data_IF_656270623081
#
_entry.id   IF_656270623081
#
_cell.length_a   1.000
_cell.length_b   1.000
_cell.length_c   1.000
_cell.angle_alpha   90.00
_cell.angle_beta   90.00
_cell.angle_gamma   90.00
#
_symmetry.space_group_name_H-M   'P 1'
#
loop_
_entity.id
_entity.type
_entity.pdbx_description
1 polymer ?
#
# COMPACT_ATOMS: atom_id res chain seq x y z
N UNK A 1 6.32 -10.98 8.87
CA UNK A 1 5.73 -11.03 7.84
C UNK A 1 6.60 -10.02 7.34
N UNK A 2 6.82 -10.20 5.55
CA UNK A 2 7.21 -9.37 4.55
C UNK A 2 6.78 -9.75 2.95
N UNK A 3 6.12 -8.42 2.94
CA UNK A 3 5.35 -8.55 1.44
C UNK A 3 5.90 -7.50 0.49
N UNK A 4 5.69 -8.57 -0.61
CA UNK A 4 5.71 -7.16 -2.08
C UNK A 4 4.60 -7.42 -2.88
N UNK A 5 4.23 -5.88 -3.87
CA UNK A 5 3.10 -6.43 -4.34
C UNK A 5 3.91 -5.23 -5.66
N UNK A 6 3.97 -6.04 -6.87
CA UNK A 6 4.81 -6.05 -8.05
C UNK A 6 4.35 -5.95 -9.23
N UNK A 7 4.67 -5.09 -9.86
CA UNK A 7 4.13 -5.35 -11.73
C UNK A 7 4.99 -5.31 -12.56
N UNK A 8 5.02 -6.18 -13.80
CA UNK A 8 5.49 -6.59 -14.38
C UNK A 8 5.87 -4.86 -15.41
N UNK A 9 6.95 -4.87 -15.93
CA UNK A 9 7.35 -3.88 -16.72
C UNK A 9 8.46 -3.95 -17.68
N UNK A 10 8.05 -4.34 -19.09
CA UNK A 10 9.24 -4.91 -20.26
C UNK A 10 9.89 -6.57 -19.48
N UNK A 11 9.29 -7.08 -19.16
CA UNK A 11 9.39 -8.66 -18.69
C UNK A 11 10.57 -8.63 -17.38
N UNK A 12 10.23 -7.23 -16.44
CA UNK A 12 10.76 -7.24 -15.12
C UNK A 12 10.44 -7.24 -14.12
N UNK A 13 9.81 -8.02 -13.09
CA UNK A 13 9.46 -7.64 -12.22
C UNK A 13 9.45 -6.64 -11.25
N UNK A 14 8.49 -5.72 -10.97
CA UNK A 14 9.04 -4.37 -10.91
C UNK A 14 8.77 -4.32 -9.15
N UNK A 15 8.97 -4.18 -8.15
CA UNK A 15 7.95 -3.64 -7.11
C UNK A 15 7.29 -2.23 -6.93
N UNK A 16 6.65 -1.97 -6.61
CA UNK A 16 5.11 -1.41 -6.44
C UNK A 16 5.58 -0.77 -4.64
N UNK A 17 4.77 -1.45 -3.99
CA UNK A 17 4.57 -1.43 -2.47
C UNK A 17 5.29 -2.72 -1.86
N UNK A 18 5.94 -2.12 -0.85
CA UNK A 18 6.21 -3.00 0.43
C UNK A 18 5.24 -3.00 1.77
N UNK A 19 5.64 -4.45 2.60
CA UNK A 19 5.13 -4.01 3.60
C UNK A 19 5.74 -4.87 4.35
N UNK A 20 6.16 -4.25 5.72
CA UNK A 20 6.67 -5.39 6.76
C UNK A 20 5.98 -5.38 8.10
N UNK A 21 6.34 -6.74 8.97
CA UNK A 21 5.70 -6.35 10.39
C UNK A 21 6.56 -7.17 11.00
N UNK A 22 6.82 -6.49 12.20
CA UNK A 22 7.86 -6.68 13.62
C UNK A 22 7.15 -7.08 14.52
N UNK A 23 7.83 -7.16 15.66
CA UNK A 23 7.40 -6.77 16.87
C UNK A 23 6.73 -5.32 17.75
N UNK A 24 7.46 -4.62 16.87
CA UNK A 24 6.89 -3.52 17.53
C UNK A 24 6.38 -2.64 16.70
N UNK A 25 5.51 -3.07 15.43
CA UNK A 25 4.61 -2.55 14.46
C UNK A 25 4.77 -3.01 13.12
N UNK A 26 3.93 -2.37 12.31
CA UNK A 26 3.88 -2.53 10.89
C UNK A 26 4.37 -1.25 10.12
N UNK A 27 4.61 -1.41 8.95
CA UNK A 27 5.71 -0.68 7.86
C UNK A 27 5.32 -1.14 6.61
N UNK A 28 4.98 0.36 5.90
CA UNK A 28 4.37 0.19 4.50
C UNK A 28 5.04 1.22 3.89
N UNK A 29 5.31 0.95 2.52
CA UNK A 29 5.44 1.74 1.90
C UNK A 29 5.42 2.04 0.24
N UNK A 30 4.97 2.88 -0.73
CA UNK A 30 4.96 2.95 -2.08
C UNK A 30 5.79 3.23 -2.54
N UNK A 31 6.57 2.41 -3.80
CA UNK A 31 7.50 2.88 -4.35
C UNK A 31 7.54 4.47 -5.25
N UNK A 32 7.90 5.73 -5.87
CA UNK A 32 7.38 6.60 -6.75
C UNK A 32 9.04 7.26 -7.18
N UNK A 33 8.93 7.84 -8.10
CA UNK A 33 9.81 8.32 -8.52
C UNK A 33 11.44 8.39 -8.06
N UNK A 34 11.48 9.41 -7.05
CA UNK A 34 12.89 9.57 -6.61
C UNK A 34 12.53 9.68 -4.67
N UNK A 35 11.07 9.27 -4.32
CA UNK A 35 10.52 9.05 -3.44
C UNK A 35 10.00 7.80 -3.24
N UNK A 36 10.12 7.28 -1.75
CA UNK A 36 9.52 6.28 -0.93
C UNK A 36 8.58 6.62 0.04
N UNK A 37 7.06 7.11 -0.20
CA UNK A 37 6.13 7.85 1.01
C UNK A 37 6.22 6.36 1.52
N UNK A 38 6.35 6.16 3.25
CA UNK A 38 6.08 5.35 3.62
C UNK A 38 5.35 5.56 4.94
N UNK A 39 5.18 4.73 5.87
CA UNK A 39 4.32 5.19 7.31
C UNK A 39 4.85 3.78 8.68
N UNK A 40 4.90 4.09 9.54
CA UNK A 40 4.94 3.28 10.50
C UNK A 40 3.85 3.38 11.17
N UNK A 41 3.49 2.03 11.78
CA UNK A 41 2.44 1.96 12.83
C UNK A 41 2.82 1.21 14.10
N UNK A 42 3.07 1.61 15.19
CA UNK A 42 3.78 1.17 15.77
C UNK A 42 2.65 0.38 17.16
N UNK A 43 3.15 -0.81 17.64
CA UNK A 43 2.37 -1.55 18.33
C UNK A 43 1.45 -0.66 19.45
N UNK A 44 2.62 0.18 20.05
CA UNK A 44 2.15 1.07 21.05
C UNK A 44 1.27 2.20 20.65
N UNK A 45 0.65 2.24 19.21
CA UNK A 45 0.13 3.18 18.59
C UNK A 45 0.91 4.25 18.10
N UNK A 46 2.25 4.65 18.60
CA UNK A 46 2.62 5.93 17.69
C UNK A 46 2.58 5.71 15.94
N UNK A 47 2.52 6.80 15.40
CA UNK A 47 2.24 6.73 13.97
C UNK A 47 2.85 7.54 12.84
N UNK A 48 3.99 7.27 12.05
CA UNK A 48 4.94 7.94 11.50
C UNK A 48 4.26 7.82 10.29
N UNK A 49 4.04 8.97 9.88
CA UNK A 49 4.13 9.09 8.08
C UNK A 49 5.01 10.00 7.62
N UNK A 50 6.12 9.85 6.43
CA UNK A 50 6.63 10.06 5.55
C UNK A 50 6.63 10.46 4.35
N UNK A 51 6.63 11.77 3.75
CA UNK A 51 5.59 11.48 2.19
C UNK A 51 7.09 12.80 1.56
N UNK A 52 7.40 11.90 0.73
CA UNK A 52 8.89 12.48 0.04
C UNK A 52 8.50 12.58 -1.27
N UNK A 53 8.68 13.94 -2.05
CA UNK A 53 8.44 14.34 -3.54
C UNK A 53 9.51 14.69 -3.87
N UNK A 54 10.01 14.44 -5.04
CA UNK A 54 11.43 14.39 -5.56
C UNK A 54 12.68 14.64 -5.14
N UNK A 55 12.59 13.57 -4.10
CA UNK A 55 14.02 12.91 -3.31
C UNK A 55 13.82 14.02 -1.63
N UNK A 56 12.96 14.91 -1.36
CA UNK A 56 12.58 16.18 -0.47
C UNK A 56 11.98 15.52 0.66
N UNK A 57 12.00 15.09 1.42
CA UNK A 57 11.12 15.21 2.41
C UNK A 57 10.05 16.88 2.68
N UNK A 58 8.57 16.15 2.40
CA UNK A 58 8.37 17.32 2.35
C UNK A 58 6.93 16.99 3.44
N UNK A 59 6.58 16.38 4.31
CA UNK A 59 5.78 15.90 5.33
C UNK A 59 6.49 14.57 6.23
N UNK A 60 6.54 15.38 7.36
CA UNK A 60 6.33 13.95 8.36
C UNK A 60 5.53 14.13 9.62
N UNK A 61 4.21 13.82 9.79
CA UNK A 61 3.42 13.56 10.88
C UNK A 61 3.89 12.70 11.92
N UNK A 62 3.76 12.92 13.05
CA UNK A 62 3.91 11.75 14.19
C UNK A 62 2.55 12.07 14.91
N UNK A 63 1.90 11.06 15.23
CA UNK A 63 0.75 10.96 15.78
C UNK A 63 0.48 10.05 17.00
N UNK A 64 0.27 10.09 17.76
CA UNK A 64 -0.23 8.96 18.95
C UNK A 64 -1.48 8.52 18.56
N UNK A 65 -2.02 7.27 18.09
CA UNK A 65 -3.32 6.86 18.00
C UNK A 65 -3.28 5.60 18.97
N UNK A 66 -4.40 5.00 18.77
CA UNK A 66 -4.91 3.70 19.23
C UNK A 66 -3.41 2.55 19.04
N UNK A 67 -3.57 1.55 20.43
CA UNK A 67 -2.47 0.37 20.12
C UNK A 67 -3.15 -0.47 18.96
N UNK A 68 -2.43 -1.01 18.26
CA UNK A 68 -2.58 -2.11 17.26
C UNK A 68 -3.86 -3.00 17.87
N UNK A 69 -3.42 -3.68 18.82
CA UNK A 69 -4.35 -4.95 19.82
C UNK A 69 -5.86 -3.86 20.07
N UNK A 70 -5.85 -2.64 19.84
CA UNK A 70 -7.22 -1.67 20.80
C UNK A 70 -7.91 -1.51 19.02
N UNK A 71 -7.21 -1.65 18.53
CA UNK A 71 -8.42 -1.62 17.04
C UNK A 71 -9.37 -2.60 16.73
N UNK A 72 -10.60 -1.79 16.86
CA UNK A 72 -11.98 -2.52 16.99
C UNK A 72 -12.58 -2.55 16.07
N UNK A 73 -12.27 -2.00 15.01
CA UNK A 73 -12.75 -1.79 13.15
C UNK A 73 -11.73 -2.31 12.45
N UNK A 74 -11.44 -0.90 11.55
CA UNK A 74 -9.93 -0.90 10.97
C UNK A 74 -9.64 1.17 10.93
N UNK A 75 -8.29 0.93 10.65
CA UNK A 75 -7.94 2.26 11.17
C UNK A 75 -6.30 2.39 9.86
N UNK A 76 -6.48 3.64 9.31
CA UNK A 76 -5.45 3.74 8.04
C UNK A 76 -4.76 3.99 8.64
N UNK A 77 -3.50 3.78 7.92
CA UNK A 77 -1.79 3.59 7.97
C UNK A 77 -1.60 4.93 7.03
N UNK A 78 -1.34 4.57 5.38
CA UNK A 78 -1.36 5.91 4.83
C UNK A 78 -2.00 5.57 3.53
N UNK A 79 -2.35 6.29 3.05
CA UNK A 79 -2.42 7.37 1.32
C UNK A 79 -2.03 7.31 0.88
N UNK A 80 -1.48 7.12 -0.13
CA UNK A 80 -0.85 7.88 -1.26
C UNK A 80 -0.75 7.21 -3.14
N UNK A 81 -0.73 8.42 -3.56
CA UNK A 81 -0.79 8.20 -4.90
C UNK A 81 0.36 8.30 -6.16
N UNK A 82 0.46 7.83 -6.77
CA UNK A 82 1.67 8.08 -7.72
C UNK A 82 1.40 7.90 -9.37
N UNK A 83 2.98 8.37 -9.84
CA UNK A 83 2.38 8.13 -11.45
C UNK A 83 3.47 7.24 -11.78
N UNK A 84 3.38 6.14 -12.74
CA UNK A 84 4.32 5.27 -13.27
C UNK A 84 4.81 5.21 -14.76
N UNK A 85 5.02 6.49 -15.12
CA UNK A 85 5.58 6.65 -16.62
C UNK A 85 6.85 5.74 -16.72
N UNK A 86 6.61 5.22 -18.18
CA UNK A 86 7.87 4.37 -18.46
C UNK A 86 9.18 4.58 -17.51
N UNK A 87 9.58 5.87 -17.69
CA UNK A 87 11.39 6.28 -16.90
C UNK A 87 11.12 5.87 -15.47
N UNK A 88 9.57 6.11 -14.66
CA UNK A 88 9.59 5.84 -13.23
C UNK A 88 9.62 4.49 -13.04
N UNK A 89 8.95 4.02 -13.70
CA UNK A 89 8.81 2.10 -13.78
C UNK A 89 10.27 1.72 -14.11
N UNK A 90 11.08 1.97 -15.35
CA UNK A 90 12.26 1.35 -15.13
C UNK A 90 13.79 1.69 -13.95
N UNK A 91 12.84 2.62 -13.33
CA UNK A 91 13.91 2.75 -11.92
C UNK A 91 13.22 2.28 -10.60
N UNK A 92 12.10 1.67 -10.76
CA UNK A 92 11.68 0.57 -9.85
C UNK A 92 12.22 -0.13 -9.48
N UNK A 93 12.24 -0.58 -8.09
CA UNK A 93 13.25 -1.63 -7.53
C UNK A 93 12.82 -2.93 -7.92
N UNK A 94 13.52 -3.81 -8.84
CA UNK A 94 13.21 -5.20 -9.11
C UNK A 94 13.22 -5.83 -7.79
N UNK A 95 12.00 -6.51 -8.26
CA UNK A 95 12.08 -8.04 -6.93
C UNK A 95 13.55 -9.07 -6.84
N UNK A 96 13.65 -8.43 -5.83
CA UNK A 96 15.33 -9.62 -5.52
C UNK A 96 14.42 -11.26 -4.71
N UNK A 97 15.15 -12.47 -5.52
CA UNK A 97 14.64 -13.57 -5.66
C UNK A 97 15.32 -13.74 -3.95
N UNK A 98 16.56 -13.01 -3.63
CA UNK A 98 17.18 -13.16 -2.50
C UNK A 98 16.49 -13.09 -1.20
N UNK A 99 15.63 -11.77 -1.04
CA UNK A 99 14.64 -11.13 -0.39
C UNK A 99 13.41 -12.88 0.13
N UNK A 100 13.67 -12.55 1.51
CA UNK A 100 12.76 -13.78 2.35
C UNK A 100 11.07 -12.92 2.84
N UNK A 101 10.76 -12.67 1.38
CA UNK A 101 9.27 -12.47 1.02
C UNK A 101 8.33 -13.29 1.58
N UNK A 102 7.30 -12.99 2.59
CA UNK A 102 6.55 -14.61 2.77
C UNK A 102 5.25 -14.31 1.64
N UNK A 103 5.27 -13.35 0.96
CA UNK A 103 4.30 -13.37 0.06
C UNK A 103 4.49 -12.71 -1.44
N UNK A 104 4.34 -12.53 -1.94
CA UNK A 104 4.25 -11.65 -3.39
C UNK A 104 3.05 -11.44 -4.23
N UNK A 105 2.71 -10.33 -4.46
CA UNK A 105 1.21 -10.74 -5.27
C UNK A 105 2.24 -9.68 -6.46
N UNK A 106 1.33 -10.35 -7.86
CA UNK A 106 1.66 -9.47 -8.97
C UNK A 106 0.22 -8.56 -9.42
N UNK A 107 0.24 -7.48 -9.54
CA UNK A 107 -0.37 -6.87 -10.43
C UNK A 107 -0.13 -6.59 -12.13
N UNK A 108 -1.00 -7.18 -12.65
CA UNK A 108 -0.58 -7.28 -14.02
C UNK A 108 -0.75 -5.83 -14.81
N UNK A 109 0.92 -6.05 -15.37
CA UNK A 109 0.96 -4.08 -16.24
C UNK A 109 0.37 -4.02 -16.56
N UNK A 110 -0.88 -4.83 -17.70
CA UNK A 110 -2.26 -3.73 -17.88
C UNK A 110 -2.43 -2.71 -17.65
N UNK A 111 -2.83 -2.99 -15.78
CA UNK A 111 -3.26 -1.84 -14.94
C UNK A 111 -3.06 -0.48 -15.79
N UNK A 112 -1.60 -0.39 -15.90
CA UNK A 112 -1.06 1.14 -15.92
C UNK A 112 -1.03 1.29 -17.55
N UNK A 113 -1.72 0.96 -18.66
CA UNK A 113 -1.73 0.83 -20.02
C UNK A 113 -2.49 2.46 -20.81
N UNK A 114 -3.13 2.96 -20.33
CA UNK A 114 -4.12 4.21 -20.25
C UNK A 114 -3.98 5.30 -19.29
N UNK A 115 -3.65 4.92 -17.96
CA UNK A 115 -3.61 5.92 -16.87
C UNK A 115 -2.19 5.07 -16.04
N UNK A 116 -1.33 6.12 -16.15
CA UNK A 116 -0.09 5.51 -15.68
C UNK A 116 0.19 5.63 -14.20
N UNK A 117 -1.78 5.84 -13.45
CA UNK A 117 -1.61 6.28 -12.10
C UNK A 117 -2.29 5.18 -11.05
N UNK A 118 -1.48 5.18 -10.42
CA UNK A 118 -2.47 4.32 -8.62
C UNK A 118 -2.30 4.75 -7.69
N UNK A 119 -3.36 4.60 -6.87
CA UNK A 119 -3.07 5.24 -5.36
C UNK A 119 -3.56 3.70 -4.52
N UNK A 120 -2.85 3.89 -3.04
CA UNK A 120 -2.84 2.84 -2.50
C UNK A 120 -3.30 3.11 -1.20
N UNK A 121 -4.24 2.79 -0.90
CA UNK A 121 -4.67 2.87 0.82
C UNK A 121 -4.99 1.69 1.69
N UNK A 122 -3.40 2.01 2.96
CA UNK A 122 -3.20 0.74 3.90
C UNK A 122 -3.76 0.83 4.92
N UNK A 123 -4.22 -0.32 5.45
CA UNK A 123 -5.17 -0.21 6.78
C UNK A 123 -4.83 -1.21 7.46
N UNK A 124 -4.70 -1.32 9.07
CA UNK A 124 -4.86 -2.42 9.97
C UNK A 124 -6.12 -2.36 9.97
N UNK A 125 -6.71 -3.51 10.12
CA UNK A 125 -7.74 -4.29 10.21
C UNK A 125 -8.03 -5.18 10.87
N UNK A 126 -8.96 -4.91 11.94
CA UNK A 126 -9.48 -6.39 13.16
C UNK A 126 -10.14 -7.19 11.99
N UNK A 127 -9.97 -8.71 12.05
CA UNK A 127 -10.23 -9.81 11.53
C UNK A 127 -11.81 -10.21 12.12
N UNK A 128 -12.22 -9.75 13.18
CA UNK A 128 -13.85 -9.33 13.31
C UNK A 128 -14.50 -8.74 12.53
N UNK A 129 -14.10 -7.94 12.06
CA UNK A 129 -14.56 -6.81 11.53
C UNK A 129 -13.72 -6.63 9.91
N UNK A 130 -13.29 -7.76 8.87
CA UNK A 130 -12.92 -7.73 8.06
C UNK A 130 -14.18 -7.81 6.65
N UNK A 131 -14.98 -8.70 7.01
CA UNK A 131 -16.37 -8.58 5.81
C UNK A 131 -16.85 -7.37 6.31
N UNK A 132 -17.07 -6.55 7.13
CA UNK A 132 -17.58 -5.57 6.78
C UNK A 132 -16.66 -4.62 6.23
N UNK A 133 -15.10 -4.80 6.52
CA UNK A 133 -13.96 -3.87 6.15
C UNK A 133 -14.42 -3.96 4.53
N UNK A 134 -14.53 -5.23 4.06
CA UNK A 134 -14.14 -5.28 2.56
C UNK A 134 -15.66 -5.00 1.79
N UNK A 135 -16.64 -5.07 2.99
CA UNK A 135 -18.18 -4.81 2.55
C UNK A 135 -17.86 -2.94 1.86
N UNK A 136 -17.20 -2.54 2.86
CA UNK A 136 -16.93 -0.92 3.08
C UNK A 136 -16.00 -0.34 1.23
N UNK A 137 -14.82 -0.85 1.60
CA UNK A 137 -13.94 -1.08 0.10
C UNK A 137 -15.09 -1.46 -1.38
N UNK A 138 -15.71 -2.87 -1.12
CA UNK A 138 -16.55 -2.86 -2.76
C UNK A 138 -17.61 -1.36 -2.56
N UNK A 139 -18.34 -0.87 -1.63
CA UNK A 139 -19.08 -0.01 -1.64
C UNK A 139 -19.07 1.18 -2.51
N UNK A 140 -17.37 1.41 -2.24
CA UNK A 140 -17.02 2.72 -3.32
C UNK A 140 -15.97 2.11 -4.34
N UNK A 141 -15.95 0.85 -4.79
CA UNK A 141 -15.34 0.47 -5.23
C UNK A 141 -14.79 0.95 -6.90
N UNK A 142 -15.78 1.98 -7.72
CA UNK A 142 -16.31 2.57 -8.33
C UNK A 142 -16.26 3.55 -8.12
N UNK A 143 -15.99 4.82 -8.58
CA UNK A 143 -16.23 6.49 -9.18
C UNK A 143 -16.31 6.55 -10.71
N UNK A 144 -16.68 7.99 -10.73
CA UNK A 144 -16.54 8.16 -12.13
C UNK A 144 -14.59 8.72 -12.33
N UNK A 145 -14.08 8.64 -11.45
CA UNK A 145 -12.77 9.30 -10.88
C UNK A 145 -11.59 7.76 -11.27
N UNK A 146 -11.98 6.72 -10.37
CA UNK A 146 -11.12 5.81 -10.11
C UNK A 146 -11.88 4.21 -10.31
N UNK A 147 -11.45 3.27 -10.30
CA UNK A 147 -11.83 2.21 -9.90
C UNK A 147 -10.87 1.12 -9.01
N UNK A 148 -11.30 0.32 -8.67
CA UNK A 148 -10.75 -0.28 -7.52
C UNK A 148 -10.10 -1.74 -8.38
N UNK A 149 -8.93 -1.50 -8.01
CA UNK A 149 -7.93 -2.68 -8.57
C UNK A 149 -7.72 -3.84 -7.91
N UNK A 150 -7.35 -3.79 -6.56
CA UNK A 150 -6.81 -4.87 -5.65
C UNK A 150 -7.47 -5.00 -4.42
N UNK A 151 -7.68 -5.48 -3.63
CA UNK A 151 -7.73 -5.43 -1.96
C UNK A 151 -7.02 -6.78 -1.32
N UNK A 152 -6.06 -6.36 -1.00
CA UNK A 152 -4.73 -7.47 -0.37
C UNK A 152 -4.45 -7.40 0.90
N UNK A 153 -5.09 -8.56 1.10
CA UNK A 153 -5.15 -8.20 2.95
C UNK A 153 -3.87 -9.69 3.74
N UNK A 154 -3.23 -9.54 4.67
CA UNK A 154 -2.01 -10.34 4.96
C UNK A 154 -2.49 -10.35 6.44
N UNK A 155 -2.39 -11.22 7.32
CA UNK A 155 -2.29 -12.05 8.63
C UNK A 155 -1.23 -11.27 8.93
N UNK A 156 -1.23 -10.55 10.49
CA UNK A 156 -0.21 -10.36 11.07
C UNK A 156 0.64 -11.33 11.85
N UNK A 157 1.35 -11.88 12.24
CA UNK A 157 2.04 -12.78 13.02
C UNK A 157 2.07 -12.49 14.16
N UNK A 158 2.68 -11.08 14.69
CA UNK A 158 2.84 -10.48 15.94
C UNK A 158 1.95 -10.11 16.55
N UNK A 159 0.29 -9.43 15.44
CA UNK A 159 -0.71 -9.40 16.37
C UNK A 159 -1.96 -10.43 15.42
N UNK A 160 -2.12 -11.46 16.01
CA UNK A 160 -2.95 -12.35 15.28
C UNK A 160 -4.28 -12.17 15.38
N UNK A 161 -4.89 -11.22 16.18
CA UNK A 161 -6.53 -10.75 16.24
C UNK A 161 -6.76 -9.27 14.90
N UNK A 162 -5.46 -9.15 14.10
CA UNK A 162 -5.79 -8.41 12.67
C UNK A 162 -4.86 -8.31 11.68
N UNK A 163 -5.18 -8.05 10.53
CA UNK A 163 -4.26 -7.86 9.33
C UNK A 163 -3.88 -6.64 8.91
N UNK A 164 -3.01 -6.71 8.30
CA UNK A 164 -2.93 -5.35 7.51
C UNK A 164 -3.13 -5.43 5.87
N UNK A 165 -4.07 -4.54 5.32
CA UNK A 165 -5.03 -4.69 4.45
C UNK A 165 -4.67 -3.35 3.35
N UNK A 166 -4.17 -3.55 1.68
CA UNK A 166 -3.66 -2.80 0.84
C UNK A 166 -4.63 -2.45 -0.39
N UNK A 167 -5.26 -1.81 -0.38
CA UNK A 167 -6.30 -1.18 -1.73
C UNK A 167 -6.06 -0.55 -2.28
N UNK A 168 -5.58 -1.07 -4.02
CA UNK A 168 -5.38 -0.31 -5.08
C UNK A 168 -6.29 0.18 -5.85
N UNK A 169 -6.60 1.46 -6.19
CA UNK A 169 -7.35 2.16 -7.31
C UNK A 169 -6.29 2.62 -8.17
N UNK A 170 -6.95 2.65 -9.35
CA UNK A 170 -6.94 3.24 -10.51
C UNK A 170 -7.49 4.45 -11.29
N UNK A 171 -6.71 5.66 -12.07
CA UNK A 171 -7.97 6.78 -12.46
C UNK A 171 -7.70 6.32 -13.17
N UNK A 172 -9.67 6.59 -13.81
CA UNK A 172 -10.25 5.91 -14.89
C UNK A 172 -9.71 7.17 -15.98
N UNK A 173 -9.88 6.59 -17.11
CA UNK A 173 -8.89 7.20 -18.60
C UNK A 173 -10.05 8.56 -19.17
N UNK A 174 -11.31 8.41 -18.72
CA UNK A 174 -12.38 9.45 -18.92
C UNK A 174 -12.04 10.73 -18.18
N UNK A 175 -10.62 11.06 -16.99
CA UNK A 175 -11.33 12.06 -15.79
C UNK A 175 -9.89 12.74 -15.87
N UNK A 176 -9.08 12.89 -17.07
CA UNK A 176 -7.94 13.83 -17.35
C UNK A 176 -8.05 14.16 -18.62
N UNK A 177 -9.15 15.26 -18.17
CA UNK A 177 -9.19 16.84 -18.91
C UNK A 177 -8.63 17.72 -18.12
#
# INVERSE_FOLDING_TARGET
MRVSICTDHNSIVRQIVWLNESHSGVYVGMYDENANPHASYHADGRHHVKITRRGKELVMFEEQRKRITSISGYQSIITHGAFYTDPIMDRLPQLDSNRKETAIVLIGGAIFRHVKALAMNTFIVNRKYERQFLGAMYADYETDSYELVAVNSFKLEHFPSHDVSVVLYRVKPGNLT
#
